data_IF_613071159835
#
_entry.id   IF_613071159835
#
_cell.length_a   1.000
_cell.length_b   1.000
_cell.length_c   1.000
_cell.angle_alpha   90.00
_cell.angle_beta   90.00
_cell.angle_gamma   90.00
#
_symmetry.space_group_name_H-M   'P 1'
#
loop_
_entity.id
_entity.type
_entity.pdbx_description
1 polymer ?
#
# COMPACT_ATOMS: atom_id res chain seq x y z
N UNK A 1 9.48 -49.67 -6.10
CA UNK A 1 9.86 -48.57 -6.37
C UNK A 1 8.95 -47.56 -5.55
N UNK A 2 9.49 -46.85 -4.53
CA UNK A 2 8.98 -45.66 -3.36
C UNK A 2 9.27 -44.37 -4.59
N UNK A 3 7.73 -44.30 -4.16
CA UNK A 3 7.03 -42.91 -4.47
C UNK A 3 8.28 -41.92 -3.97
N UNK A 4 9.22 -41.03 -4.73
CA UNK A 4 9.61 -40.04 -3.88
C UNK A 4 8.29 -38.72 -3.78
N UNK A 5 8.08 -38.71 -2.55
CA UNK A 5 7.69 -37.73 -2.67
C UNK A 5 7.96 -36.50 -2.52
N UNK A 6 7.75 -35.46 -3.23
CA UNK A 6 8.78 -34.04 -3.57
C UNK A 6 8.13 -33.22 -2.24
N UNK A 7 9.44 -33.78 -1.35
CA UNK A 7 9.22 -32.81 0.56
C UNK A 7 9.99 -31.30 0.12
N UNK A 8 9.15 -30.60 -1.03
CA UNK A 8 9.81 -29.27 -1.01
C UNK A 8 8.52 -28.05 -0.46
N UNK A 9 8.82 -27.69 0.71
CA UNK A 9 7.75 -26.76 1.03
C UNK A 9 7.31 -26.15 -0.45
N UNK A 10 5.93 -25.64 0.11
CA UNK A 10 5.45 -24.45 -0.96
C UNK A 10 6.00 -23.13 -1.03
N UNK A 11 6.06 -22.63 -2.16
CA UNK A 11 6.58 -21.63 -2.35
C UNK A 11 8.39 -21.18 -2.64
N UNK A 12 8.60 -22.54 -2.42
CA UNK A 12 10.23 -22.50 -2.35
C UNK A 12 11.30 -21.58 -2.86
N UNK A 13 10.63 -20.67 -3.57
CA UNK A 13 11.34 -19.46 -4.47
C UNK A 13 10.92 -18.00 -3.53
N UNK A 14 10.62 -17.96 -2.66
CA UNK A 14 9.66 -16.90 -1.94
C UNK A 14 9.18 -15.78 -2.63
N UNK A 15 8.34 -16.57 -3.77
CA UNK A 15 7.82 -14.68 -4.52
C UNK A 15 7.01 -14.65 -3.87
N UNK A 16 6.36 -13.27 -4.31
CA UNK A 16 4.96 -12.41 -4.13
C UNK A 16 4.33 -13.02 -4.68
N UNK A 17 3.23 -14.16 -4.11
CA UNK A 17 1.80 -14.55 -4.34
C UNK A 17 0.76 -13.50 -4.29
N UNK A 18 -0.13 -13.88 -5.64
CA UNK A 18 -1.37 -12.48 -5.97
C UNK A 18 -2.42 -13.33 -6.10
N UNK A 19 -3.88 -13.38 -5.25
CA UNK A 19 -4.81 -14.15 -5.32
C UNK A 19 -6.11 -13.34 -5.32
N UNK A 20 -7.23 -14.09 -6.29
CA UNK A 20 -8.14 -13.70 -6.26
C UNK A 20 -9.58 -14.88 -6.11
N UNK A 21 -9.58 -14.49 -4.68
CA UNK A 21 -10.77 -15.32 -4.39
C UNK A 21 -12.37 -14.90 -5.12
N UNK A 22 -12.87 -15.79 -5.15
CA UNK A 22 -14.44 -15.88 -5.38
C UNK A 22 -15.13 -15.08 -4.17
N UNK A 23 -16.35 -14.69 -4.12
CA UNK A 23 -16.87 -14.04 -2.99
C UNK A 23 -17.20 -15.27 -2.21
N UNK A 24 -17.47 -16.53 -2.57
CA UNK A 24 -17.40 -17.14 -1.12
C UNK A 24 -16.23 -17.58 -0.32
N UNK A 25 -15.00 -17.29 -1.02
CA UNK A 25 -13.86 -17.60 -0.51
C UNK A 25 -13.36 -16.19 0.35
N UNK A 26 -13.30 -15.15 -0.47
CA UNK A 26 -13.58 -14.36 0.31
C UNK A 26 -14.34 -13.74 1.61
N UNK A 27 -15.36 -13.96 1.56
CA UNK A 27 -16.38 -14.12 3.42
C UNK A 27 -15.74 -13.99 4.29
N UNK A 28 -15.00 -15.37 4.77
CA UNK A 28 -14.52 -15.73 5.28
C UNK A 28 -12.42 -15.31 5.74
N UNK A 29 -12.21 -13.96 5.97
CA UNK A 29 -10.60 -13.43 6.11
C UNK A 29 -9.75 -14.83 6.98
N UNK A 30 -10.48 -14.93 7.89
CA UNK A 30 -9.07 -15.92 8.86
C UNK A 30 -9.10 -17.03 7.97
N UNK A 31 -9.98 -17.72 7.42
CA UNK A 31 -10.09 -18.79 6.54
C UNK A 31 -9.12 -19.17 5.04
N UNK A 32 -9.26 -17.63 4.96
CA UNK A 32 -8.66 -17.03 3.39
C UNK A 32 -7.51 -16.95 3.80
N UNK A 33 -6.39 -16.53 4.84
CA UNK A 33 -4.86 -16.21 5.28
C UNK A 33 -4.75 -17.48 5.49
N UNK A 34 -4.92 -18.32 6.42
CA UNK A 34 -4.72 -20.01 6.41
C UNK A 34 -4.76 -20.60 5.33
N UNK A 35 -5.45 -20.83 4.30
CA UNK A 35 -5.50 -21.02 2.69
C UNK A 35 -4.47 -20.12 2.24
N UNK A 36 -3.91 -19.06 2.53
CA UNK A 36 -2.81 -18.15 1.39
C UNK A 36 -1.08 -18.72 2.30
N UNK A 37 -1.76 -19.02 3.70
CA UNK A 37 -0.42 -19.65 4.16
C UNK A 37 -0.19 -20.82 3.73
N UNK A 38 -0.95 -22.03 3.70
CA UNK A 38 -1.16 -23.59 3.15
C UNK A 38 -0.48 -23.30 1.67
N UNK A 39 -0.67 -22.20 0.95
CA UNK A 39 0.28 -22.00 -0.32
C UNK A 39 1.35 -21.66 -0.45
N UNK A 40 2.38 -21.06 1.06
CA UNK A 40 3.70 -20.85 1.25
C UNK A 40 3.90 -19.08 0.93
N UNK A 41 2.41 -18.50 1.15
CA UNK A 41 2.29 -16.65 0.95
C UNK A 41 3.37 -16.08 1.61
N UNK A 42 2.92 -16.40 3.12
CA UNK A 42 4.00 -15.77 3.92
C UNK A 42 5.14 -15.98 3.69
N UNK A 43 6.28 -16.89 3.05
CA UNK A 43 7.84 -17.12 2.61
C UNK A 43 8.10 -16.13 2.29
N UNK A 44 7.31 -15.41 1.04
CA UNK A 44 7.63 -13.67 0.95
C UNK A 44 7.36 -12.78 1.75
N UNK A 45 7.56 -12.83 2.86
CA UNK A 45 6.49 -11.76 3.57
C UNK A 45 5.49 -10.66 3.53
N UNK A 46 4.94 -10.62 1.97
CA UNK A 46 4.16 -10.13 1.94
C UNK A 46 3.02 -10.92 0.66
N UNK A 47 2.02 -10.77 0.87
CA UNK A 47 1.17 -10.85 -1.06
C UNK A 47 0.20 -10.07 -0.86
N UNK A 48 -0.28 -10.32 -2.01
CA UNK A 48 -1.73 -9.34 -2.75
C UNK A 48 -2.29 -9.89 -2.60
N UNK A 49 -4.14 -9.44 -2.21
CA UNK A 49 -5.09 -10.10 -2.64
C UNK A 49 -6.29 -9.36 -3.52
N UNK A 50 -6.45 -9.34 -4.25
CA UNK A 50 -7.76 -8.59 -5.65
C UNK A 50 -8.91 -9.10 -5.13
N UNK A 51 -9.82 -8.52 -4.71
CA UNK A 51 -10.63 -8.98 -4.10
C UNK A 51 -11.77 -9.61 -5.39
N UNK A 52 -13.18 -9.90 -5.14
CA UNK A 52 -14.19 -10.01 -6.02
C UNK A 52 -14.57 -8.69 -6.55
N UNK A 53 -14.83 -8.31 -7.71
CA UNK A 53 -15.30 -7.45 -8.75
C UNK A 53 -16.58 -6.49 -7.80
N UNK A 54 -17.33 -7.24 -7.39
CA UNK A 54 -18.38 -7.46 -7.00
C UNK A 54 -18.98 -6.53 -5.75
N UNK A 55 -17.73 -7.08 -4.88
CA UNK A 55 -17.48 -6.11 -3.04
C UNK A 55 -16.63 -5.13 -3.32
N UNK A 56 -17.38 -4.46 -2.85
CA UNK A 56 -17.05 -2.84 -2.35
C UNK A 56 -16.78 -2.67 -1.19
N UNK A 57 -15.78 -1.53 -0.42
CA UNK A 57 -15.85 -1.44 0.79
C UNK A 57 -17.01 -0.19 1.26
N UNK A 58 -16.94 0.84 0.22
CA UNK A 58 -17.73 1.58 0.35
C UNK A 58 -18.35 2.02 -0.59
N UNK A 59 -19.32 2.62 -1.07
CA UNK A 59 -20.35 3.08 -2.33
C UNK A 59 -19.67 4.48 -2.92
N UNK A 60 -19.17 5.02 -2.46
CA UNK A 60 -18.46 6.51 -2.95
C UNK A 60 -17.63 7.08 -1.93
N UNK A 61 -16.73 7.96 -2.53
CA UNK A 61 -15.72 8.59 -1.70
C UNK A 61 -15.96 10.53 -1.74
N UNK A 62 -16.94 10.58 -2.26
CA UNK A 62 -16.85 12.21 -2.17
C UNK A 62 -17.00 13.26 -1.08
N UNK A 63 -17.51 12.55 0.00
CA UNK A 63 -17.31 12.61 1.18
C UNK A 63 -16.36 12.87 2.18
N UNK A 64 -14.93 12.23 1.86
CA UNK A 64 -14.29 12.56 2.38
C UNK A 64 -13.23 13.09 2.38
N UNK A 65 -13.33 14.60 1.67
CA UNK A 65 -12.82 15.88 1.53
C UNK A 65 -12.13 16.81 2.58
N UNK A 66 -13.23 16.38 3.72
CA UNK A 66 -14.00 16.97 4.95
C UNK A 66 -13.06 17.05 6.00
N UNK A 67 -12.43 15.03 5.57
CA UNK A 67 -12.08 14.52 6.81
C UNK A 67 -10.17 15.29 7.19
N UNK A 68 -10.14 15.55 8.89
CA UNK A 68 -9.25 16.36 9.26
C UNK A 68 -7.92 14.88 9.22
N UNK A 69 -7.14 15.72 8.75
CA UNK A 69 -5.24 14.90 8.98
C UNK A 69 -4.58 15.81 9.83
N UNK A 70 -5.11 15.31 11.32
CA UNK A 70 -4.74 15.88 12.97
C UNK A 70 -3.17 16.25 12.51
N UNK A 71 -2.20 15.68 12.01
CA UNK A 71 -0.67 15.72 12.66
C UNK A 71 0.07 15.14 11.08
N UNK A 72 -0.19 16.03 9.97
CA UNK A 72 0.69 15.46 8.69
C UNK A 72 1.83 15.65 8.95
N UNK A 73 2.98 14.44 8.43
CA UNK A 73 4.30 14.63 8.61
C UNK A 73 5.09 14.87 7.48
N UNK A 74 5.87 16.02 7.47
CA UNK A 74 6.99 15.81 6.65
C UNK A 74 7.90 15.16 6.41
N UNK A 75 8.14 14.32 5.12
CA UNK A 75 9.32 13.29 5.36
C UNK A 75 10.24 13.79 4.92
N UNK A 76 11.78 14.13 5.73
CA UNK A 76 12.89 14.74 5.31
C UNK A 76 13.83 13.50 5.55
N UNK A 77 14.50 13.34 4.12
CA UNK A 77 15.01 12.27 3.86
C UNK A 77 16.45 12.75 3.61
N UNK A 78 17.73 11.94 4.35
CA UNK A 78 19.20 12.60 4.41
C UNK A 78 19.58 10.84 3.75
N UNK A 79 20.69 10.93 2.75
CA UNK A 79 21.46 9.88 2.26
C UNK A 79 22.16 9.34 1.25
N UNK A 80 22.80 8.59 0.93
CA UNK A 80 22.89 8.68 -0.90
C UNK A 80 23.12 7.61 -0.69
N UNK A 81 23.67 6.89 -2.23
CA UNK A 81 24.10 5.50 -2.94
C UNK A 81 22.93 4.27 -2.58
N UNK A 82 21.66 4.70 -2.37
CA UNK A 82 21.01 3.18 -2.26
C UNK A 82 20.86 3.96 -0.69
N UNK A 83 21.61 4.26 0.30
CA UNK A 83 21.02 4.56 1.65
C UNK A 83 20.93 5.40 2.36
N UNK A 84 19.39 5.24 3.24
CA UNK A 84 18.75 6.60 3.53
C UNK A 84 18.38 6.63 4.72
N UNK A 85 17.94 8.01 5.59
CA UNK A 85 17.36 7.99 6.93
C UNK A 85 16.41 9.11 6.64
N UNK A 86 15.05 8.43 7.05
CA UNK A 86 14.25 9.60 6.97
C UNK A 86 13.38 10.20 8.59
N UNK A 87 13.72 11.31 8.92
CA UNK A 87 13.06 11.94 9.92
C UNK A 87 11.90 13.10 9.81
N UNK A 88 11.14 12.43 10.71
CA UNK A 88 9.58 12.93 10.45
C UNK A 88 9.10 14.55 11.28
N UNK A 89 8.87 15.43 10.03
CA UNK A 89 8.78 17.05 10.71
C UNK A 89 7.20 17.37 10.73
N UNK A 90 6.40 17.47 11.95
CA UNK A 90 5.38 17.67 12.19
C UNK A 90 4.89 18.63 10.88
N UNK A 91 3.52 19.01 10.51
CA UNK A 91 2.63 20.07 9.90
C UNK A 91 1.47 20.30 10.98
N UNK A 92 1.15 21.05 10.55
CA UNK A 92 -0.05 21.68 10.95
C UNK A 92 -1.23 20.96 10.52
N UNK A 93 -2.42 20.65 11.45
CA UNK A 93 -3.60 20.13 10.78
C UNK A 93 -4.33 20.74 9.36
N UNK A 94 -4.55 19.64 7.86
CA UNK A 94 -5.25 20.19 7.35
C UNK A 94 -6.35 18.95 6.87
N UNK A 95 -7.27 19.56 5.98
CA UNK A 95 -8.52 18.22 5.51
C UNK A 95 -7.67 17.88 4.08
N UNK A 96 -8.34 16.45 4.24
CA UNK A 96 -8.56 15.88 2.63
C UNK A 96 -8.17 16.92 1.36
N UNK A 97 -8.98 17.64 1.27
CA UNK A 97 -8.89 18.61 0.38
C UNK A 97 -7.89 19.20 0.30
N UNK A 98 -7.68 20.11 1.11
CA UNK A 98 -6.07 20.67 1.49
C UNK A 98 -5.31 19.92 1.04
N UNK A 99 -4.77 19.09 1.39
CA UNK A 99 -3.90 17.53 1.17
C UNK A 99 -3.99 17.57 -0.18
N UNK A 100 -5.54 17.03 -0.80
CA UNK A 100 -5.20 16.54 -2.30
C UNK A 100 -4.81 18.05 -3.31
N UNK A 101 -5.10 19.19 -2.77
CA UNK A 101 -4.80 20.50 -3.92
C UNK A 101 -3.48 20.39 -3.50
N UNK A 102 -2.70 19.54 -2.46
CA UNK A 102 -1.23 20.16 -2.47
C UNK A 102 -0.39 19.01 -2.70
N UNK A 103 -0.86 17.92 -3.05
CA UNK A 103 -0.40 16.89 -3.76
C UNK A 103 -0.52 16.82 -5.08
N UNK A 104 -1.05 17.35 -5.81
CA UNK A 104 -1.46 17.66 -7.01
C UNK A 104 -0.91 19.06 -7.61
N UNK A 105 -0.17 19.59 -6.82
CA UNK A 105 -0.03 21.39 -7.24
C UNK A 105 1.03 20.83 -7.79
N UNK A 106 2.01 21.66 -8.73
CA UNK A 106 3.11 21.38 -9.73
C UNK A 106 4.64 21.11 -8.61
N UNK A 107 4.68 21.32 -7.28
CA UNK A 107 5.73 20.95 -6.34
C UNK A 107 5.57 19.38 -5.64
N UNK A 108 4.38 19.08 -6.08
CA UNK A 108 4.67 17.96 -5.03
C UNK A 108 3.50 16.58 -6.10
N UNK A 109 3.52 16.79 -7.39
CA UNK A 109 2.39 15.99 -7.89
C UNK A 109 3.56 14.95 -8.92
N UNK A 110 3.12 13.81 -9.00
CA UNK A 110 3.85 13.27 -9.81
C UNK A 110 4.52 13.64 -11.00
N UNK A 111 5.81 13.16 -11.37
CA UNK A 111 6.28 13.87 -12.48
C UNK A 111 5.82 13.12 -13.56
N UNK A 112 5.75 13.40 -15.14
CA UNK A 112 5.55 11.94 -16.22
C UNK A 112 6.34 11.27 -15.92
N UNK A 113 5.91 10.02 -16.71
CA UNK A 113 6.71 8.61 -16.71
C UNK A 113 6.30 7.92 -17.64
N UNK A 114 6.69 6.50 -18.04
CA UNK A 114 6.53 5.82 -19.00
C UNK A 114 5.49 4.68 -18.47
N UNK A 115 6.47 4.17 -17.71
CA UNK A 115 5.93 2.90 -16.74
C UNK A 115 6.52 3.02 -15.21
N UNK A 116 6.34 1.73 -14.89
CA UNK A 116 6.46 1.78 -13.28
C UNK A 116 7.62 1.19 -12.75
N UNK A 117 8.79 1.09 -13.91
CA UNK A 117 10.17 1.36 -13.59
C UNK A 117 11.04 2.45 -13.70
N UNK A 118 10.88 3.17 -14.39
CA UNK A 118 10.56 4.64 -14.67
C UNK A 118 10.67 5.38 -13.62
N UNK A 119 9.16 5.23 -13.28
CA UNK A 119 8.92 6.06 -11.68
C UNK A 119 9.75 5.72 -10.56
N UNK A 120 10.05 4.50 -10.36
CA UNK A 120 11.21 3.50 -9.39
C UNK A 120 12.08 4.40 -9.92
N UNK A 121 12.80 4.46 -11.00
CA UNK A 121 14.14 5.21 -10.79
C UNK A 121 13.91 6.46 -10.57
N UNK A 122 13.24 7.47 -10.94
CA UNK A 122 12.56 8.89 -10.74
C UNK A 122 12.29 8.92 -9.16
N UNK A 123 12.39 7.55 -8.65
CA UNK A 123 11.70 7.87 -6.65
C UNK A 123 13.24 7.98 -6.36
N UNK A 124 13.89 6.76 -6.24
CA UNK A 124 14.91 6.71 -5.77
C UNK A 124 16.13 7.89 -6.23
N UNK A 125 15.59 8.41 -7.53
CA UNK A 125 16.79 9.58 -7.80
C UNK A 125 16.81 10.60 -7.11
N UNK A 126 15.58 10.88 -6.70
CA UNK A 126 15.29 12.29 -5.97
C UNK A 126 14.55 12.90 -4.99
N UNK A 127 14.68 11.17 -4.23
CA UNK A 127 14.36 10.81 -2.83
C UNK A 127 14.40 12.00 -2.17
N UNK A 128 15.55 12.69 -2.41
CA UNK A 128 16.17 13.89 -0.77
C UNK A 128 15.80 15.27 -1.53
N UNK A 129 15.27 15.69 -2.78
CA UNK A 129 15.14 16.79 -3.16
C UNK A 129 14.29 17.58 -2.68
N UNK A 130 12.48 17.16 -3.02
CA UNK A 130 11.65 17.63 -1.53
C UNK A 130 10.94 16.61 -1.28
N UNK A 131 10.72 17.45 0.29
CA UNK A 131 10.23 16.45 1.09
C UNK A 131 9.16 16.73 0.96
N UNK A 132 8.48 14.94 0.83
CA UNK A 132 6.68 15.13 0.74
C UNK A 132 6.05 15.22 2.11
N UNK A 133 4.78 15.75 1.67
CA UNK A 133 4.11 15.55 3.16
C UNK A 133 2.81 13.93 2.88
N UNK A 134 2.58 13.31 4.61
CA UNK A 134 2.17 12.17 4.31
C UNK A 134 1.31 12.61 5.69
N UNK A 135 -0.52 12.26 5.16
CA UNK A 135 -1.10 11.99 6.05
C UNK A 135 -1.53 10.75 7.11
N UNK A 136 -0.05 10.04 8.07
CA UNK A 136 -0.15 8.81 8.84
C UNK A 136 -1.02 9.26 9.76
N UNK A 137 -1.25 7.96 10.45
CA UNK A 137 -1.90 7.57 11.59
C UNK A 137 -2.63 8.28 12.22
N UNK A 138 -4.50 7.91 11.30
CA UNK A 138 -5.27 8.78 11.54
C UNK A 138 -6.09 7.82 11.78
N UNK A 139 -6.67 8.05 13.06
CA UNK A 139 -7.58 7.45 13.81
C UNK A 139 -8.94 7.33 12.79
N UNK A 140 -9.42 6.46 12.13
CA UNK A 140 -10.87 6.14 11.80
C UNK A 140 -11.13 4.72 10.65
N UNK A 141 -12.34 4.90 10.22
CA UNK A 141 -12.63 4.04 9.27
C UNK A 141 -13.34 4.54 8.38
N UNK A 142 -13.13 4.05 6.90
CA UNK A 142 -14.05 4.70 5.43
C UNK A 142 -14.80 3.77 4.91
N UNK A 143 -14.64 2.40 5.52
CA UNK A 143 -15.87 1.84 5.46
C UNK A 143 -16.82 2.07 5.81
N UNK A 144 -18.05 1.38 4.82
CA UNK A 144 -19.62 1.54 5.00
C UNK A 144 -20.05 1.05 6.73
N UNK A 145 -20.80 1.32 7.20
CA UNK A 145 -21.78 0.69 8.27
C UNK A 145 -22.25 -0.57 8.04
N UNK A 146 -22.30 -0.54 7.13
CA UNK A 146 -23.44 -2.28 6.12
C UNK A 146 -22.48 -2.45 4.57
N UNK A 147 -21.79 -3.27 4.57
CA UNK A 147 -21.17 -3.98 3.49
C UNK A 147 -21.11 -4.86 3.15
#
# INVERSE_FOLDING_TARGET
MAAVSSDSPPNPSCKIMTFRPSMDEFREFNKYLAHMESQGAHRAGVAKVIPPKEWKPRKHYDDIEDLVIPAPIQQMVTGQSGLFTQYNIQKKPMTVKEFKQLANSDKYRTPRYVDYEDLERKYWKNLTFVAPIYGADINGSIYDEVV
#
